data_IF_332247422754
#
_entry.id   IF_332247422754
#
_cell.length_a   1.000
_cell.length_b   1.000
_cell.length_c   1.000
_cell.angle_alpha   90.00
_cell.angle_beta   90.00
_cell.angle_gamma   90.00
#
_symmetry.space_group_name_H-M   'P 1'
#
loop_
_entity.id
_entity.type
_entity.pdbx_description
1 polymer ?
#
# COMPACT_ATOMS: atom_id res chain seq x y z
N UNK A 1 -1.79 -4.66 -29.15
CA UNK A 1 -2.56 -4.74 -28.10
C UNK A 1 -3.69 -3.89 -27.65
N UNK A 2 -4.45 -3.96 -27.02
CA UNK A 2 -5.59 -3.16 -27.10
C UNK A 2 -4.83 -2.29 -26.11
N UNK A 3 -5.87 -0.93 -26.25
CA UNK A 3 -5.65 0.32 -25.27
C UNK A 3 -5.97 -0.42 -23.70
N UNK A 4 -6.53 -1.23 -23.42
CA UNK A 4 -7.23 -2.01 -22.40
C UNK A 4 -6.49 -2.66 -21.51
N UNK A 5 -5.78 -3.81 -22.23
CA UNK A 5 -4.52 -5.02 -22.13
C UNK A 5 -3.47 -4.20 -21.77
N UNK A 6 -3.32 -3.00 -22.39
CA UNK A 6 -2.03 -2.00 -22.37
C UNK A 6 -2.07 -0.79 -20.78
N UNK A 7 -3.48 -0.51 -20.92
CA UNK A 7 -4.32 0.13 -19.12
C UNK A 7 -3.98 -0.99 -18.15
N UNK A 8 -4.14 -2.10 -18.31
CA UNK A 8 -3.95 -3.13 -16.97
C UNK A 8 -2.91 -3.99 -16.92
N UNK A 9 -1.71 -4.02 -18.00
CA UNK A 9 -0.53 -4.20 -17.79
C UNK A 9 -0.10 -2.99 -16.99
N UNK A 10 -0.04 -1.93 -17.39
CA UNK A 10 0.83 -0.60 -16.17
C UNK A 10 -0.43 -0.46 -15.29
N UNK A 11 -0.89 -0.64 -14.95
CA UNK A 11 -2.12 -1.30 -13.49
C UNK A 11 -1.10 -1.70 -12.71
N UNK A 12 -0.58 -2.77 -12.94
CA UNK A 12 -0.14 -3.93 -12.43
C UNK A 12 1.35 -3.84 -12.17
N UNK A 13 2.04 -2.90 -12.95
CA UNK A 13 3.40 -2.82 -12.60
C UNK A 13 3.64 -1.65 -11.68
N UNK A 14 2.48 -0.33 -11.74
CA UNK A 14 2.35 0.50 -11.06
C UNK A 14 2.50 0.03 -9.57
N UNK A 15 1.39 -1.28 -9.34
CA UNK A 15 1.36 -1.88 -7.94
C UNK A 15 2.33 -2.06 -7.57
N UNK A 16 3.26 -3.09 -8.27
CA UNK A 16 4.45 -3.51 -8.23
C UNK A 16 5.44 -2.74 -7.36
N UNK A 17 5.42 -1.57 -8.00
CA UNK A 17 6.27 -0.13 -8.07
C UNK A 17 5.98 0.23 -6.57
N UNK A 18 4.75 0.44 -6.53
CA UNK A 18 4.64 1.02 -5.21
C UNK A 18 4.60 0.42 -3.81
N UNK A 19 4.37 -1.57 -4.15
CA UNK A 19 5.42 -2.15 -2.93
C UNK A 19 6.74 -1.98 -2.97
N UNK A 20 7.72 -1.74 -3.93
CA UNK A 20 8.93 -1.74 -4.31
C UNK A 20 9.52 -0.54 -3.16
N UNK A 21 8.67 0.45 -3.44
CA UNK A 21 8.56 1.95 -2.45
C UNK A 21 8.11 1.55 -1.45
N UNK A 22 7.49 0.81 -1.27
CA UNK A 22 7.12 0.68 0.63
C UNK A 22 7.70 0.02 1.08
N UNK A 23 8.85 -1.22 0.60
CA UNK A 23 9.88 -1.75 1.05
C UNK A 23 11.21 -0.76 1.22
N UNK A 24 11.36 0.02 0.10
CA UNK A 24 12.27 0.70 0.58
C UNK A 24 12.40 1.99 1.85
N UNK A 25 11.02 2.37 1.79
CA UNK A 25 11.09 2.88 2.95
C UNK A 25 10.95 2.35 4.16
N UNK A 26 11.00 0.86 4.63
CA UNK A 26 11.10 -0.05 5.62
C UNK A 26 12.40 0.05 6.05
N UNK A 27 13.43 -0.19 4.64
CA UNK A 27 14.76 -0.22 4.83
C UNK A 27 15.39 1.37 5.23
N UNK A 28 15.09 1.89 4.48
CA UNK A 28 15.15 3.39 4.90
C UNK A 28 15.11 3.49 6.66
N UNK A 29 13.89 3.39 7.41
CA UNK A 29 13.44 3.58 8.47
C UNK A 29 14.60 2.58 9.53
N UNK A 30 14.77 1.52 8.69
CA UNK A 30 15.75 0.38 9.95
C UNK A 30 16.91 0.71 9.96
N UNK A 31 17.34 1.48 8.69
CA UNK A 31 19.04 2.09 8.88
C UNK A 31 18.49 3.36 9.72
N UNK A 32 17.74 4.40 8.97
CA UNK A 32 18.23 5.56 9.97
C UNK A 32 17.30 4.94 11.79
N UNK A 33 16.68 4.36 11.89
CA UNK A 33 16.91 3.77 13.92
C UNK A 33 18.12 3.00 14.27
N UNK A 34 18.72 2.62 13.37
CA UNK A 34 19.79 1.83 13.68
C UNK A 34 21.17 3.13 13.84
N UNK A 35 21.08 3.60 12.80
CA UNK A 35 21.92 5.11 12.89
C UNK A 35 21.83 6.00 14.48
N UNK A 36 20.69 5.74 14.50
CA UNK A 36 20.22 6.25 15.97
C UNK A 36 20.93 5.83 17.11
N UNK A 37 20.03 4.61 17.35
CA UNK A 37 20.61 3.63 17.94
C UNK A 37 22.13 3.22 18.36
N UNK A 38 22.79 3.02 17.36
CA UNK A 38 24.02 3.27 18.00
C UNK A 38 24.95 4.13 17.64
N UNK A 39 24.49 5.78 17.71
CA UNK A 39 24.69 7.07 18.38
C UNK A 39 24.66 6.96 19.64
N UNK A 40 23.92 7.00 20.25
CA UNK A 40 22.83 6.62 21.53
C UNK A 40 23.93 5.36 22.55
N UNK A 41 24.15 4.47 22.01
CA UNK A 41 24.86 3.34 23.03
C UNK A 41 26.32 4.16 22.84
N UNK A 42 26.93 4.79 21.93
CA UNK A 42 28.46 4.80 21.74
C UNK A 42 28.46 6.08 22.34
N UNK A 43 28.07 6.86 22.79
CA UNK A 43 27.56 8.36 23.57
C UNK A 43 27.43 8.60 24.68
N UNK A 44 28.31 8.50 25.51
CA UNK A 44 27.86 9.24 26.65
C UNK A 44 27.68 10.26 26.95
N UNK A 45 28.12 11.57 26.11
CA UNK A 45 27.50 12.83 26.27
C UNK A 45 26.96 13.21 24.85
N UNK A 46 25.66 13.40 24.33
CA UNK A 46 25.25 13.28 23.20
C UNK A 46 24.75 14.42 23.05
N UNK A 47 24.90 15.40 21.76
CA UNK A 47 24.72 16.47 21.70
C UNK A 47 23.67 16.79 20.54
N UNK A 48 22.64 17.22 20.88
CA UNK A 48 21.10 16.85 19.90
C UNK A 48 20.99 17.81 19.07
N UNK A 49 20.97 18.03 17.59
CA UNK A 49 20.58 18.74 16.38
C UNK A 49 19.20 18.46 15.69
N UNK A 50 18.34 18.78 16.12
CA UNK A 50 16.62 19.11 15.99
C UNK A 50 16.00 17.06 16.11
N UNK A 51 16.46 16.18 15.81
CA UNK A 51 16.33 14.66 16.13
C UNK A 51 17.85 14.22 16.02
N UNK A 52 18.78 14.39 15.27
CA UNK A 52 20.03 13.45 15.19
C UNK A 52 21.21 13.96 16.38
N UNK A 53 21.89 12.50 16.82
CA UNK A 53 22.59 12.79 17.87
C UNK A 53 24.08 13.06 17.02
N UNK A 54 24.54 13.93 17.52
CA UNK A 54 26.20 14.37 17.15
C UNK A 54 26.81 14.04 18.39
N UNK A 55 28.25 13.88 18.13
CA UNK A 55 29.22 13.07 18.88
C UNK A 55 30.55 14.72 18.39
N UNK A 56 30.69 15.78 19.31
CA UNK A 56 31.88 16.37 18.66
C UNK A 56 33.36 16.06 19.03
N UNK A 57 33.21 14.77 18.82
CA UNK A 57 34.93 14.09 18.93
C UNK A 57 34.92 13.29 17.49
N UNK A 58 35.63 13.60 16.52
CA UNK A 58 36.20 12.96 15.58
C UNK A 58 36.57 11.36 15.54
N UNK A 59 36.00 10.42 15.72
CA UNK A 59 35.69 8.93 15.95
C UNK A 59 35.44 8.21 14.70
N UNK A 60 36.42 7.36 14.58
CA UNK A 60 35.73 6.33 13.03
C UNK A 60 34.52 5.82 13.36
N UNK A 61 33.77 5.78 14.25
CA UNK A 61 32.35 5.40 14.31
C UNK A 61 31.32 6.36 13.98
N UNK A 62 31.74 7.80 14.19
CA UNK A 62 30.90 9.12 13.45
C UNK A 62 30.61 8.63 12.40
N UNK A 63 31.39 8.55 11.44
CA UNK A 63 31.24 8.29 9.25
C UNK A 63 30.48 7.22 9.62
N UNK A 64 30.45 5.89 9.99
CA UNK A 64 29.74 4.70 9.78
C UNK A 64 28.02 5.56 10.49
N UNK A 65 27.94 6.14 11.71
CA UNK A 65 26.79 6.51 12.31
C UNK A 65 26.16 7.59 11.06
N UNK A 66 26.64 8.57 11.35
CA UNK A 66 26.14 9.62 10.22
C UNK A 66 25.79 8.48 8.77
N UNK A 67 26.84 7.88 8.11
CA UNK A 67 26.04 7.33 6.96
C UNK A 67 24.81 6.40 6.87
N UNK A 68 24.91 6.39 7.61
CA UNK A 68 23.43 5.34 8.39
C UNK A 68 22.19 6.10 8.82
N UNK A 69 22.61 6.87 9.02
CA UNK A 69 21.46 8.51 9.31
C UNK A 69 21.48 8.75 7.74
N UNK A 70 21.94 8.78 6.85
CA UNK A 70 22.06 9.98 5.87
C UNK A 70 20.91 9.40 5.21
N UNK A 71 21.79 7.55 4.84
CA UNK A 71 21.64 6.59 3.67
C UNK A 71 19.60 6.19 4.07
N UNK A 72 20.02 6.42 5.17
CA UNK A 72 18.38 6.07 6.04
C UNK A 72 17.81 7.31 5.74
N UNK A 73 17.76 8.41 6.01
CA UNK A 73 17.25 9.30 5.61
C UNK A 73 16.57 9.99 3.90
N UNK A 74 17.41 9.69 3.26
CA UNK A 74 17.46 9.60 1.74
C UNK A 74 16.77 8.65 1.35
N UNK A 75 16.48 7.31 1.65
CA UNK A 75 15.85 6.13 1.41
C UNK A 75 14.38 6.66 1.87
N UNK A 76 13.82 7.12 3.03
CA UNK A 76 12.57 7.41 3.31
C UNK A 76 12.24 8.47 2.57
N UNK A 77 12.69 9.72 2.17
CA UNK A 77 12.70 10.85 1.37
C UNK A 77 11.84 10.20 0.25
N UNK A 78 13.28 9.35 -0.35
CA UNK A 78 13.03 8.92 -1.93
C UNK A 78 11.95 8.33 -1.81
N UNK A 79 11.28 7.19 -0.94
CA UNK A 79 10.60 6.27 -0.64
C UNK A 79 8.81 6.66 -0.93
N UNK A 80 8.92 7.86 -0.18
CA UNK A 80 8.12 8.76 -0.03
C UNK A 80 7.58 9.49 -1.71
N UNK A 81 8.53 9.76 -1.95
CA UNK A 81 8.23 10.62 -3.47
C UNK A 81 7.68 9.63 -4.48
N UNK A 82 8.53 8.27 -4.35
CA UNK A 82 8.59 7.42 -5.68
C UNK A 82 6.88 6.52 -5.18
N UNK A 83 6.63 6.48 -3.85
CA UNK A 83 5.25 5.88 -3.65
C UNK A 83 4.20 6.74 -4.05
N UNK A 84 4.62 8.10 -3.95
CA UNK A 84 3.26 8.88 -4.11
C UNK A 84 3.10 8.84 -5.45
N UNK A 85 4.23 9.09 -6.44
CA UNK A 85 3.92 8.97 -7.88
C UNK A 85 3.61 7.73 -8.79
N UNK A 86 3.82 6.19 -8.06
CA UNK A 86 3.15 5.30 -8.61
C UNK A 86 1.68 4.96 -8.02
N UNK A 87 1.57 5.82 -6.71
CA UNK A 87 0.07 6.01 -6.50
C UNK A 87 -0.89 6.50 -7.29
N UNK A 88 -0.52 7.44 -7.71
CA UNK A 88 -1.17 8.91 -8.40
C UNK A 88 -0.88 7.99 -9.79
N UNK A 89 0.02 7.52 -10.78
CA UNK A 89 -0.21 6.97 -12.10
C UNK A 89 -0.90 5.57 -12.34
N UNK A 90 -1.16 4.80 -11.00
CA UNK A 90 -1.99 3.79 -10.92
C UNK A 90 -3.71 4.60 -10.51
N UNK A 91 -3.69 5.42 -10.31
CA UNK A 91 -5.15 6.06 -9.89
C UNK A 91 -5.73 7.27 -11.65
N UNK A 92 -4.53 7.17 -12.18
CA UNK A 92 -5.03 7.61 -13.18
C UNK A 92 -5.40 6.78 -14.32
N UNK A 93 -4.57 5.66 -14.58
CA UNK A 93 -4.71 3.98 -14.85
C UNK A 93 -5.93 3.87 -15.27
N UNK A 94 -6.57 3.54 -13.45
CA UNK A 94 -7.38 2.58 -13.58
C UNK A 94 -8.79 3.74 -13.68
N UNK A 95 -8.89 5.34 -13.88
CA UNK A 95 -9.90 6.23 -13.93
C UNK A 95 -9.85 6.14 -15.22
N UNK A 96 -9.28 5.96 -16.30
CA UNK A 96 -9.15 5.64 -17.67
C UNK A 96 -9.73 4.37 -17.91
N UNK A 97 -10.05 3.37 -17.09
CA UNK A 97 -10.00 1.84 -17.77
C UNK A 97 -11.80 1.95 -17.32
N UNK A 98 -11.92 2.77 -15.78
CA UNK A 98 -13.58 2.70 -15.69
C UNK A 98 -14.21 3.44 -16.89
N UNK A 99 -13.95 4.57 -17.29
CA UNK A 99 -14.54 5.53 -18.41
C UNK A 99 -14.33 4.66 -19.70
N UNK A 100 -13.45 3.86 -19.98
CA UNK A 100 -13.35 2.76 -21.29
C UNK A 100 -14.85 2.07 -20.86
N UNK A 101 -14.95 1.22 -19.71
CA UNK A 101 -16.03 0.30 -19.52
C UNK A 101 -17.01 0.82 -19.66
N UNK A 102 -17.11 2.31 -19.19
CA UNK A 102 -18.95 3.14 -19.20
C UNK A 102 -19.00 3.50 -20.22
N UNK A 103 -18.25 3.71 -21.16
CA UNK A 103 -18.58 3.61 -22.58
C UNK A 103 -19.14 3.02 -24.13
N UNK A 104 -18.53 1.50 -23.06
CA UNK A 104 -18.67 -0.02 -23.49
C UNK A 104 -19.60 -0.31 -23.29
N UNK A 105 -20.43 -0.12 -22.35
CA UNK A 105 -21.76 -0.45 -21.55
C UNK A 105 -23.04 0.55 -22.05
N UNK A 106 -21.91 1.90 -22.25
CA UNK A 106 -23.25 2.36 -22.88
C UNK A 106 -23.46 2.22 -24.27
N UNK A 107 -22.32 1.85 -25.01
CA UNK A 107 -22.96 1.18 -26.34
C UNK A 107 -23.38 0.24 -26.76
N UNK A 108 -23.13 -0.69 -25.76
CA UNK A 108 -23.54 -1.99 -25.98
C UNK A 108 -25.72 -2.40 -25.81
N UNK A 109 -26.10 -2.70 -26.47
CA UNK A 109 -27.83 -2.65 -26.36
C UNK A 109 -28.28 -3.63 -24.92
N UNK A 110 -28.60 -3.21 -23.89
CA UNK A 110 -29.35 -3.64 -22.67
C UNK A 110 -29.30 -5.13 -23.05
N UNK A 111 -28.48 -6.20 -22.98
CA UNK A 111 -29.11 -7.80 -22.80
C UNK A 111 -29.92 -7.50 -22.26
N UNK A 112 -31.71 -8.17 -22.63
CA UNK A 112 -33.16 -7.99 -22.03
C UNK A 112 -32.89 -8.64 -20.91
N UNK A 113 -32.98 -8.47 -19.99
CA UNK A 113 -32.69 -8.57 -18.35
C UNK A 113 -34.17 -9.68 -18.68
N UNK A 114 -33.88 -11.06 -19.36
CA UNK A 114 -35.20 -12.24 -18.63
C UNK A 114 -35.50 -12.35 -17.36
N UNK A 115 -36.32 -11.34 -16.61
CA UNK A 115 -36.66 -11.78 -15.33
C UNK A 115 -37.16 -13.37 -14.88
N UNK A 116 -36.11 -14.32 -14.65
CA UNK A 116 -36.63 -15.63 -14.46
C UNK A 116 -37.60 -15.63 -13.43
N UNK A 117 -38.82 -16.48 -13.36
CA UNK A 117 -40.07 -16.18 -12.95
C UNK A 117 -39.75 -16.03 -11.36
N UNK A 118 -40.55 -15.54 -10.20
CA UNK A 118 -40.70 -15.86 -9.23
C UNK A 118 -41.07 -16.86 -8.76
N UNK A 119 -39.83 -17.50 -8.07
CA UNK A 119 -40.31 -18.94 -7.56
C UNK A 119 -41.20 -19.22 -6.38
N UNK A 120 -41.85 -19.99 -6.51
CA UNK A 120 -43.15 -20.29 -5.58
C UNK A 120 -42.87 -20.06 -4.10
N UNK A 121 -44.04 -19.56 -3.49
CA UNK A 121 -43.59 -19.16 -2.02
C UNK A 121 -43.89 -20.57 -0.88
N UNK A 122 -42.92 -21.05 -0.35
CA UNK A 122 -42.29 -21.92 0.64
C UNK A 122 -43.36 -21.71 1.59
N UNK A 123 -44.33 -22.84 1.51
CA UNK A 123 -45.94 -22.92 2.73
C UNK A 123 -44.77 -23.37 4.12
N UNK A 124 -45.24 -22.39 4.54
CA UNK A 124 -44.73 -23.05 6.15
C UNK A 124 -45.89 -23.90 7.18
N UNK A 125 -45.88 -25.20 6.89
CA UNK A 125 -46.58 -25.58 8.26
C UNK A 125 -45.87 -25.80 9.62
N UNK A 126 -47.08 -25.25 10.18
CA UNK A 126 -46.82 -24.95 11.65
C UNK A 126 -47.50 -26.22 12.47
N UNK A 127 -46.46 -26.52 13.78
CA UNK A 127 -47.23 -27.13 14.64
C UNK A 127 -47.15 -28.68 14.35
N UNK A 128 -45.84 -29.18 15.78
CA UNK A 128 -46.93 -30.07 16.22
C UNK A 128 -46.26 -30.36 17.53
N UNK A 129 -46.54 -30.13 18.82
CA UNK A 129 -46.16 -29.99 20.08
C UNK A 129 -46.85 -31.21 21.14
N UNK A 130 -45.78 -32.12 21.06
CA UNK A 130 -46.15 -33.22 22.03
C UNK A 130 -45.04 -33.63 22.85
N UNK A 131 -44.54 -33.69 23.87
CA UNK A 131 -45.33 -34.32 24.90
C UNK A 131 -44.70 -35.63 25.48
N UNK A 132 -44.05 -36.06 26.00
CA UNK A 132 -43.74 -37.46 27.20
C UNK A 132 -42.14 -37.58 26.98
N UNK A 133 -41.76 -38.50 28.19
CA UNK A 133 -42.08 -38.09 29.11
C UNK A 133 -40.37 -39.22 30.36
N UNK A 134 -40.62 -38.63 31.84
CA UNK A 134 -39.32 -39.81 32.12
C UNK A 134 -37.98 -39.35 32.41
#
# INVERSE_FOLDING_TARGET
MSIHDYLHEKAAESRHNETIAYIMFLAGSVFFVSGILSSLVMSRETSWFLFIPYIADFTEAMFLELSFLLVGLFLIVASIGSGLHYYRARNWYLKELSKAKDAANLMSPQPMRITRPISAPKTRTASKRTKAAK
#
